data_IF_246916522546
#
_entry.id   IF_246916522546
#
_cell.length_a   1.000
_cell.length_b   1.000
_cell.length_c   1.000
_cell.angle_alpha   90.00
_cell.angle_beta   90.00
_cell.angle_gamma   90.00
#
_symmetry.space_group_name_H-M   'P 1'
#
loop_
_entity.id
_entity.type
_entity.pdbx_description
1 polymer ?
#
# COMPACT_ATOMS: atom_id res chain seq x y z
N UNK A 1 -14.47 -20.82 -41.36
CA UNK A 1 -14.54 -21.59 -39.86
C UNK A 1 -13.74 -20.22 -39.40
N UNK A 2 -14.60 -20.15 -38.23
CA UNK A 2 -13.55 -19.09 -36.79
C UNK A 2 -12.42 -19.65 -36.40
N UNK A 3 -11.69 -18.93 -36.28
CA UNK A 3 -10.52 -19.49 -35.54
C UNK A 3 -10.66 -19.83 -33.95
N UNK A 4 -10.41 -20.68 -33.37
CA UNK A 4 -10.50 -21.01 -32.00
C UNK A 4 -10.45 -19.79 -30.98
N UNK A 5 -9.28 -18.72 -31.42
CA UNK A 5 -9.43 -17.36 -30.97
C UNK A 5 -10.77 -16.36 -30.93
N UNK A 6 -11.08 -16.60 -32.03
CA UNK A 6 -11.98 -15.52 -32.20
C UNK A 6 -13.55 -15.79 -31.16
N UNK A 7 -13.73 -17.42 -31.12
CA UNK A 7 -15.07 -18.05 -30.38
C UNK A 7 -14.91 -18.27 -29.03
N UNK A 8 -13.33 -18.23 -28.34
CA UNK A 8 -13.12 -17.74 -27.07
C UNK A 8 -13.42 -16.49 -27.16
N UNK A 9 -13.06 -15.07 -27.22
CA UNK A 9 -13.87 -13.82 -27.27
C UNK A 9 -15.14 -13.46 -27.11
N UNK A 10 -16.02 -14.39 -27.74
CA UNK A 10 -17.63 -14.51 -27.80
C UNK A 10 -18.12 -15.26 -26.86
N UNK A 11 -17.24 -16.15 -25.86
CA UNK A 11 -17.78 -16.69 -24.47
C UNK A 11 -17.82 -15.63 -23.66
N UNK A 12 -18.47 -16.17 -22.28
CA UNK A 12 -18.97 -15.56 -21.06
C UNK A 12 -17.43 -15.46 -20.22
N UNK A 13 -16.80 -13.65 -20.39
CA UNK A 13 -15.48 -13.55 -19.61
C UNK A 13 -15.39 -13.39 -18.38
N UNK A 14 -16.78 -14.03 -17.45
CA UNK A 14 -16.83 -14.22 -16.17
C UNK A 14 -16.29 -15.04 -14.95
N UNK A 15 -15.70 -16.33 -16.17
CA UNK A 15 -15.16 -17.09 -15.10
C UNK A 15 -13.27 -16.73 -15.14
N UNK A 16 -13.45 -17.26 -13.62
CA UNK A 16 -11.76 -16.87 -13.82
C UNK A 16 -11.18 -18.48 -14.36
N UNK A 17 -11.35 -19.44 -15.03
CA UNK A 17 -10.56 -20.21 -15.85
C UNK A 17 -11.02 -19.94 -17.43
N UNK A 18 -11.58 -18.64 -17.24
CA UNK A 18 -11.34 -17.94 -18.72
C UNK A 18 -10.29 -17.75 -19.69
N UNK A 19 -9.56 -18.03 -20.59
CA UNK A 19 -7.83 -17.67 -20.81
C UNK A 19 -7.88 -16.30 -21.74
N UNK A 20 -9.09 -15.86 -21.44
CA UNK A 20 -9.28 -14.27 -22.02
C UNK A 20 -9.29 -13.53 -21.03
N UNK A 21 -9.50 -13.81 -19.89
CA UNK A 21 -9.68 -13.28 -18.60
C UNK A 21 -8.08 -13.23 -17.87
N UNK A 22 -8.58 -12.09 -17.85
CA UNK A 22 -7.00 -11.34 -17.21
C UNK A 22 -6.60 -11.85 -15.78
N UNK A 23 -6.12 -12.43 -15.12
CA UNK A 23 -5.97 -13.74 -13.71
C UNK A 23 -5.64 -11.92 -13.15
N UNK A 24 -6.39 -11.71 -12.09
CA UNK A 24 -5.96 -10.59 -11.24
C UNK A 24 -4.23 -10.58 -10.61
N UNK A 25 -3.89 -12.62 -10.33
CA UNK A 25 -3.02 -12.64 -9.89
C UNK A 25 -1.62 -12.67 -10.60
N UNK A 26 -1.41 -11.83 -12.28
CA UNK A 26 -0.83 -11.72 -13.12
C UNK A 26 -0.21 -10.30 -12.74
N UNK A 27 -0.82 -9.49 -12.05
CA UNK A 27 0.21 -7.99 -11.83
C UNK A 27 1.35 -8.52 -11.81
N UNK A 28 2.24 -7.60 -11.66
CA UNK A 28 3.40 -7.70 -11.73
C UNK A 28 3.80 -6.93 -10.21
N UNK A 29 2.68 -6.05 -9.99
CA UNK A 29 2.77 -5.16 -8.67
C UNK A 29 1.77 -5.44 -7.45
N UNK A 30 1.40 -5.00 -6.23
CA UNK A 30 1.10 -4.89 -5.36
C UNK A 30 0.64 -3.64 -4.75
N UNK A 31 -0.80 -3.37 -4.21
CA UNK A 31 -1.25 -2.16 -3.86
C UNK A 31 -1.23 -2.63 -2.10
N UNK A 32 -0.68 -1.78 -1.79
CA UNK A 32 -0.68 -1.90 0.16
C UNK A 32 -1.46 -0.55 0.50
N UNK A 33 -2.41 -1.45 1.16
CA UNK A 33 -3.08 -0.33 2.27
C UNK A 33 -2.98 -0.28 3.50
N UNK A 34 -3.08 1.54 4.20
CA UNK A 34 -2.20 1.11 5.31
C UNK A 34 -3.36 1.27 6.55
N UNK A 35 -3.04 0.53 7.29
CA UNK A 35 -4.03 -0.16 8.53
C UNK A 35 -3.45 0.01 10.09
N UNK A 36 -3.74 -0.31 10.74
CA UNK A 36 -3.49 -0.47 12.14
C UNK A 36 -4.62 -1.68 12.76
N UNK A 37 -3.90 -2.45 14.15
CA UNK A 37 -4.34 -3.01 14.28
C UNK A 37 -5.19 -2.30 15.91
N UNK A 38 -6.03 -2.92 16.24
CA UNK A 38 -7.24 -2.26 17.54
C UNK A 38 -8.14 -2.56 17.73
N UNK A 39 -8.57 -2.50 19.28
CA UNK A 39 -9.77 -2.66 19.63
C UNK A 39 -11.22 -3.01 19.32
N UNK A 40 -11.79 -3.73 18.66
CA UNK A 40 -13.36 -3.97 17.83
C UNK A 40 -14.62 -4.42 18.40
N UNK A 41 -15.65 -3.50 18.17
CA UNK A 41 -16.81 -4.74 18.70
C UNK A 41 -16.66 -6.19 18.85
N UNK A 42 -16.47 -6.76 17.28
CA UNK A 42 -16.83 -7.77 17.26
C UNK A 42 -15.42 -8.74 16.99
N UNK A 43 -15.20 -9.72 16.45
CA UNK A 43 -13.89 -10.50 16.42
C UNK A 43 -14.13 -10.02 14.75
N UNK A 44 -13.23 -9.73 13.84
CA UNK A 44 -13.01 -10.51 12.41
C UNK A 44 -13.80 -11.84 12.59
N UNK A 45 -14.53 -11.88 11.75
CA UNK A 45 -14.41 -13.66 10.94
C UNK A 45 -13.65 -13.84 10.32
N UNK A 46 -12.89 -14.90 11.18
CA UNK A 46 -12.06 -15.49 10.87
C UNK A 46 -12.18 -16.19 9.17
N UNK A 47 -10.91 -15.86 8.44
CA UNK A 47 -10.02 -16.72 8.25
C UNK A 47 -8.50 -15.78 7.67
N UNK A 48 -9.13 -14.49 7.85
CA UNK A 48 -7.95 -13.47 6.90
C UNK A 48 -7.11 -12.95 7.12
N UNK A 49 -6.63 -12.83 8.79
CA UNK A 49 -6.02 -11.64 8.99
C UNK A 49 -5.24 -12.64 10.75
N UNK A 50 -4.30 -12.91 10.32
CA UNK A 50 -3.34 -13.10 11.92
C UNK A 50 -3.54 -11.63 12.80
N UNK A 51 -3.92 -11.75 13.81
CA UNK A 51 -3.79 -11.16 14.42
C UNK A 51 -2.95 -11.63 15.97
N UNK A 52 -1.84 -10.12 15.97
CA UNK A 52 -0.74 -10.00 16.74
C UNK A 52 -0.89 -10.07 18.18
N UNK A 53 -1.78 -9.76 18.82
CA UNK A 53 -2.26 -10.47 20.40
C UNK A 53 -3.94 -10.50 20.44
N UNK A 54 -3.63 -11.73 21.65
CA UNK A 54 -4.97 -11.86 22.38
C UNK A 54 -5.53 -10.58 23.24
N UNK A 55 -6.28 -10.24 23.72
CA UNK A 55 -6.94 -8.57 24.27
C UNK A 55 -8.21 -8.94 25.54
N UNK A 56 -7.80 -9.35 26.77
CA UNK A 56 -9.21 -9.92 27.45
C UNK A 56 -10.15 -8.70 27.31
N UNK A 57 -10.17 -7.70 26.90
CA UNK A 57 -11.58 -6.26 27.45
C UNK A 57 -12.45 -5.97 25.89
N UNK A 58 -11.97 -6.35 24.88
CA UNK A 58 -12.42 -6.40 23.76
C UNK A 58 -11.47 -6.99 22.60
N UNK A 59 -12.25 -7.60 21.52
CA UNK A 59 -11.00 -8.43 20.41
C UNK A 59 -10.59 -7.45 19.70
N UNK A 60 -9.38 -7.80 19.11
CA UNK A 60 -8.78 -6.71 17.48
C UNK A 60 -9.18 -7.33 16.65
N UNK A 61 -9.02 -5.91 15.94
CA UNK A 61 -9.29 -6.18 14.52
C UNK A 61 -8.54 -5.10 13.82
N UNK A 62 -8.86 -4.78 12.25
CA UNK A 62 -7.99 -3.80 11.73
C UNK A 62 -9.16 -2.48 12.10
N UNK A 63 -8.42 -1.29 11.70
CA UNK A 63 -8.97 -0.06 11.93
C UNK A 63 -7.98 0.94 11.05
N UNK A 64 -8.74 2.04 10.43
CA UNK A 64 -7.80 3.28 9.26
C UNK A 64 -6.74 3.84 10.65
N UNK A 65 -5.61 3.89 9.58
CA UNK A 65 -4.24 4.49 10.22
C UNK A 65 -5.24 5.96 10.42
N UNK A 66 -3.81 5.98 11.77
CA UNK A 66 -3.92 7.70 12.51
C UNK A 66 -3.66 8.57 11.50
N UNK A 67 -3.63 10.02 11.27
CA UNK A 67 -3.25 10.70 10.71
C UNK A 67 -1.47 10.96 11.14
N UNK A 68 -0.69 11.12 10.05
CA UNK A 68 0.53 10.90 10.22
C UNK A 68 1.72 10.65 9.07
N UNK A 69 2.39 10.37 8.95
CA UNK A 69 3.42 10.06 8.07
C UNK A 69 3.84 8.48 8.13
N UNK A 70 3.83 7.96 6.11
CA UNK A 70 4.38 6.46 6.25
C UNK A 70 5.91 7.24 5.29
N UNK A 71 6.56 6.32 5.92
CA UNK A 71 8.30 6.16 5.29
C UNK A 71 8.15 4.87 4.85
N UNK A 72 8.54 4.72 3.35
CA UNK A 72 8.89 3.50 2.78
C UNK A 72 10.52 3.70 2.23
N UNK A 73 11.24 2.91 2.64
CA UNK A 73 12.72 2.61 1.81
C UNK A 73 12.43 1.47 0.97
N UNK A 74 12.39 1.61 -0.27
CA UNK A 74 12.21 0.89 -1.52
C UNK A 74 13.96 0.85 -2.27
N UNK A 75 14.59 -0.48 -2.82
CA UNK A 75 15.61 -0.20 -3.29
C UNK A 75 14.62 -0.37 -5.06
N UNK A 76 15.30 0.94 -5.61
CA UNK A 76 14.91 1.35 -7.06
C UNK A 76 15.82 1.22 -8.16
N UNK A 77 16.24 0.18 -8.72
CA UNK A 77 17.34 -0.16 -9.86
C UNK A 77 18.96 0.15 -9.12
N UNK A 78 19.09 -0.67 -8.20
CA UNK A 78 20.17 -0.58 -7.04
C UNK A 78 20.59 0.43 -6.29
N UNK A 79 19.26 1.46 -6.37
CA UNK A 79 19.53 2.43 -5.25
C UNK A 79 18.11 2.28 -4.18
N UNK A 80 18.86 2.89 -3.01
CA UNK A 80 17.67 2.72 -2.01
C UNK A 80 17.38 4.51 -2.03
N UNK A 81 16.02 4.17 -2.18
CA UNK A 81 15.29 5.34 -2.43
C UNK A 81 14.18 5.51 -1.19
N UNK A 82 14.17 6.69 -0.23
CA UNK A 82 12.81 7.10 0.72
C UNK A 82 11.53 7.44 0.03
N UNK A 83 10.77 7.06 0.01
CA UNK A 83 9.44 7.36 0.03
C UNK A 83 8.67 7.51 0.68
N UNK A 84 8.19 8.77 1.29
CA UNK A 84 7.32 9.59 2.22
C UNK A 84 5.78 9.96 1.68
N UNK A 85 4.79 9.34 2.76
CA UNK A 85 3.29 9.77 2.48
C UNK A 85 2.66 10.47 3.63
N UNK A 86 2.14 11.36 3.18
CA UNK A 86 1.02 12.04 4.47
C UNK A 86 -0.38 11.02 4.49
N UNK A 87 -0.39 10.68 5.74
CA UNK A 87 -2.27 10.02 5.39
C UNK A 87 -2.91 11.29 6.71
N UNK A 88 -3.54 11.78 6.07
CA UNK A 88 -4.65 12.42 7.07
C UNK A 88 -6.73 12.29 7.10
N UNK A 89 -6.89 11.56 7.50
CA UNK A 89 -8.34 11.80 7.47
C UNK A 89 -8.73 10.33 6.66
N UNK A 90 -8.19 9.36 7.00
CA UNK A 90 -7.41 7.74 6.03
C UNK A 90 -6.92 7.99 4.91
N UNK A 91 -6.40 9.00 3.95
CA UNK A 91 -6.21 9.48 2.61
C UNK A 91 -4.86 9.46 2.61
N UNK A 92 -4.55 9.00 1.74
CA UNK A 92 -2.93 8.83 1.58
C UNK A 92 -2.55 9.68 0.32
N UNK A 93 -1.45 10.58 0.30
CA UNK A 93 -1.10 11.62 -0.10
C UNK A 93 0.90 11.36 -0.28
N UNK A 94 1.36 11.28 -1.51
CA UNK A 94 2.51 10.99 -1.65
C UNK A 94 2.97 12.68 -1.65
N UNK A 95 3.96 12.57 -0.58
CA UNK A 95 5.04 13.96 -0.68
C UNK A 95 6.16 13.85 -1.66
N UNK A 96 6.58 14.44 -2.25
CA UNK A 96 7.55 14.33 -3.50
C UNK A 96 9.17 15.24 -3.16
N UNK A 97 9.69 14.36 -3.10
CA UNK A 97 11.31 15.02 -2.96
C UNK A 97 11.77 15.47 -3.58
N UNK A 98 11.21 17.12 -4.07
CA UNK A 98 11.83 17.62 -5.05
C UNK A 98 12.61 19.14 -4.97
N UNK A 99 13.63 19.47 -5.28
CA UNK A 99 14.36 20.54 -5.14
C UNK A 99 14.57 21.08 -3.40
N UNK A 100 14.12 22.12 -3.35
CA UNK A 100 14.69 22.74 -2.20
C UNK A 100 13.90 22.61 -0.86
N UNK A 101 12.98 21.51 -1.33
CA UNK A 101 12.14 20.89 0.21
C UNK A 101 12.54 19.37 0.74
N UNK A 102 13.81 19.28 -0.16
CA UNK A 102 14.40 18.05 0.14
C UNK A 102 15.43 18.22 1.31
N UNK A 103 15.73 19.20 2.11
CA UNK A 103 16.51 19.75 3.46
C UNK A 103 15.55 20.64 4.35
N UNK A 104 13.90 20.83 3.69
CA UNK A 104 12.75 21.33 4.69
C UNK A 104 12.69 20.17 5.67
N UNK A 105 12.71 20.57 6.99
CA UNK A 105 11.98 20.03 8.29
C UNK A 105 10.59 19.63 7.85
N UNK A 106 10.07 20.55 7.10
CA UNK A 106 8.64 20.71 6.85
C UNK A 106 8.20 20.46 5.48
N UNK A 107 7.59 19.19 4.77
CA UNK A 107 7.12 18.88 3.92
C UNK A 107 5.74 18.72 3.35
N UNK A 108 5.55 19.64 2.97
CA UNK A 108 3.59 20.02 2.69
C UNK A 108 2.92 19.73 1.20
N UNK A 109 3.97 20.15 -0.22
CA UNK A 109 3.26 19.77 -0.64
C UNK A 109 3.43 18.19 -1.65
N UNK A 110 2.34 17.81 -1.68
CA UNK A 110 1.37 16.90 -2.61
C UNK A 110 1.53 16.40 -4.24
N UNK A 111 2.41 15.55 -3.97
CA UNK A 111 3.00 16.03 -6.36
C UNK A 111 2.87 15.08 -6.34
N UNK A 112 2.29 13.52 -5.92
CA UNK A 112 2.29 12.29 -6.43
C UNK A 112 1.40 11.58 -6.76
N UNK A 113 1.14 10.38 -7.36
CA UNK A 113 -0.05 9.23 -7.07
C UNK A 113 0.05 8.83 -5.44
N UNK A 114 -1.85 9.05 -4.95
CA UNK A 114 -1.90 8.87 -3.89
C UNK A 114 -1.53 7.24 -3.29
N UNK A 115 -1.71 6.20 -3.90
CA UNK A 115 -1.45 4.99 -4.02
C UNK A 115 -0.02 4.06 -3.54
N UNK A 116 -0.30 3.24 -2.63
CA UNK A 116 1.34 3.18 -2.35
C UNK A 116 1.45 1.35 -3.00
N UNK A 117 1.62 1.65 -4.44
CA UNK A 117 1.82 0.55 -5.35
C UNK A 117 3.42 0.77 -5.63
N UNK A 118 3.82 -1.17 -5.06
CA UNK A 118 5.10 -1.35 -5.63
C UNK A 118 5.20 -2.97 -6.30
N UNK A 119 6.47 -3.26 -6.80
CA UNK A 119 6.52 -4.52 -7.78
C UNK A 119 6.45 -5.97 -6.22
N UNK A 120 5.92 -6.63 -6.79
CA UNK A 120 5.72 -8.20 -5.97
C UNK A 120 6.86 -8.46 -5.43
N UNK A 121 8.17 -7.86 -6.33
CA UNK A 121 9.74 -8.54 -5.71
C UNK A 121 10.22 -7.76 -5.05
N UNK A 122 10.33 -6.32 -5.15
CA UNK A 122 10.38 -5.35 -4.10
C UNK A 122 10.66 -5.71 -2.57
N UNK A 123 11.66 -5.60 -2.28
CA UNK A 123 12.09 -5.41 -0.53
C UNK A 123 11.73 -3.96 0.27
N UNK A 124 11.00 -4.03 0.73
CA UNK A 124 10.65 -2.71 1.25
C UNK A 124 10.25 -2.71 2.67
N UNK A 125 11.51 -1.45 3.43
CA UNK A 125 11.45 -1.52 4.88
C UNK A 125 10.24 -0.43 4.81
N UNK A 126 9.13 -0.41 6.00
CA UNK A 126 8.20 0.78 6.12
C UNK A 126 8.65 1.37 7.68
N UNK A 127 7.97 2.13 7.80
CA UNK A 127 7.67 2.78 9.43
C UNK A 127 6.74 4.03 9.25
N UNK A 128 5.96 4.18 10.31
CA UNK A 128 5.10 5.03 10.83
C UNK A 128 5.31 6.22 11.72
N UNK A 129 5.37 7.36 11.54
CA UNK A 129 5.04 8.47 12.82
C UNK A 129 4.03 9.41 12.63
N UNK A 130 3.24 9.49 13.92
CA UNK A 130 2.88 11.01 14.26
C UNK A 130 3.05 12.08 13.93
N UNK A 131 4.34 12.40 13.43
CA UNK A 131 4.88 13.43 13.49
C UNK A 131 6.26 13.21 12.17
N UNK A 132 6.21 14.09 11.60
CA UNK A 132 7.31 14.20 10.15
C UNK A 132 8.32 14.31 11.08
N UNK A 133 9.08 13.27 10.23
CA UNK A 133 10.82 13.09 10.41
C UNK A 133 11.64 14.33 9.73
N UNK A 134 12.69 15.01 10.43
CA UNK A 134 12.79 16.02 10.07
C UNK A 134 14.17 15.90 8.88
N UNK A 135 14.60 16.87 8.08
CA UNK A 135 15.77 16.44 7.40
C UNK A 135 16.88 16.35 7.50
N UNK A 136 17.29 16.13 8.43
CA UNK A 136 18.45 15.14 9.40
C UNK A 136 18.76 13.73 8.75
N UNK A 137 17.95 13.69 7.90
CA UNK A 137 18.38 11.61 7.25
C UNK A 137 19.66 11.10 7.02
N UNK A 138 20.44 12.24 6.08
CA UNK A 138 21.57 11.70 5.78
C UNK A 138 22.04 12.78 5.94
N UNK A 139 23.23 13.00 6.34
CA UNK A 139 24.09 13.74 6.55
C UNK A 139 25.57 12.95 6.55
#
# INVERSE_FOLDING_TARGET
MSNPNDDAKMGQTKDAQDPAGTCPLKKNTIQLIPLRYGLVESSPTEEAIDLPFDTKSKPMGVRLLRDGWIYILVNDDDAWVIREYRVEDGQVSQLVWQDKEVSSDQRVSAVGDSSLVFEKVSVLYCAYSEIQWTAKKCS
#
